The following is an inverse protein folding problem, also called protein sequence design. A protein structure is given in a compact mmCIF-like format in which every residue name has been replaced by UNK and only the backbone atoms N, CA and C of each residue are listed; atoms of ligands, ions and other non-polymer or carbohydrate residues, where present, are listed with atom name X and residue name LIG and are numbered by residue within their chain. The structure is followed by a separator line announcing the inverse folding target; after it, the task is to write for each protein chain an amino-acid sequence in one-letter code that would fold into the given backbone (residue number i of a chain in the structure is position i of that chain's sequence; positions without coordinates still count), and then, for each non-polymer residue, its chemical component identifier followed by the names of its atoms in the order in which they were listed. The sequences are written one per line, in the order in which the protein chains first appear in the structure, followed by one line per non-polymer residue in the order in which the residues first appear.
data_IF_489708902467
#
_entry.id   IF_489708902467
#
_cell.length_a   1.000
_cell.length_b   1.000
_cell.length_c   1.000
_cell.angle_alpha   90.00
_cell.angle_beta   90.00
_cell.angle_gamma   90.00
#
_symmetry.space_group_name_H-M   'P 1'
#
loop_
_entity.id
_entity.type
_entity.pdbx_description
1 polymer ?
#
# COMPACT_ATOMS: atom_id res chain seq x y z
N UNK A 1 -4.51 9.32 -6.06
CA UNK A 1 -5.36 8.83 -5.07
C UNK A 1 -4.81 9.16 -3.66
N UNK A 2 -5.57 10.47 -3.30
CA UNK A 2 -5.90 10.64 -1.88
C UNK A 2 -6.00 9.45 -0.77
N UNK A 3 -5.37 10.32 0.46
CA UNK A 3 -5.66 8.42 1.23
C UNK A 3 -7.00 8.59 1.83
N UNK A 4 -7.57 9.62 1.53
CA UNK A 4 -9.11 9.53 1.74
C UNK A 4 -10.09 8.38 1.27
N UNK A 5 -9.43 8.47 0.20
CA UNK A 5 -10.62 7.34 -1.00
C UNK A 5 -9.79 5.79 -0.77
N UNK A 6 -8.53 5.67 0.29
CA UNK A 6 -8.24 4.42 0.47
C UNK A 6 -8.60 3.90 2.01
N UNK A 7 -9.48 5.26 2.51
CA UNK A 7 -9.92 4.69 4.12
C UNK A 7 -10.58 3.38 4.20
N UNK A 8 -11.21 3.11 2.88
CA UNK A 8 -11.74 1.68 3.25
C UNK A 8 -11.22 0.63 3.49
N UNK A 9 -9.91 0.22 2.84
CA UNK A 9 -9.06 -0.87 2.22
C UNK A 9 -8.84 -0.80 3.93
N UNK A 10 -8.23 0.36 4.53
CA UNK A 10 -7.68 -0.17 5.73
C UNK A 10 -8.80 -0.65 6.74
N UNK A 11 -9.76 -0.41 6.83
CA UNK A 11 -11.12 -1.46 7.28
C UNK A 11 -11.19 -2.43 7.39
N UNK A 12 -11.38 -3.06 5.62
CA UNK A 12 -11.90 -4.23 5.38
C UNK A 12 -10.16 -5.09 5.77
N UNK A 13 -9.32 -5.02 4.93
CA UNK A 13 -8.25 -5.27 5.66
C UNK A 13 -7.17 -5.36 6.92
N UNK A 14 -7.71 -4.65 7.48
CA UNK A 14 -7.23 -4.07 8.41
C UNK A 14 -5.76 -3.50 9.07
N UNK A 15 -5.57 -2.77 7.40
CA UNK A 15 -4.34 -2.00 7.62
C UNK A 15 -3.71 -0.83 8.06
N UNK A 16 -3.07 -1.13 8.89
CA UNK A 16 -2.24 0.28 9.35
C UNK A 16 -2.00 1.74 9.04
N UNK A 17 -2.33 2.86 9.82
CA UNK A 17 -2.19 3.85 8.94
C UNK A 17 -0.75 4.06 8.39
N UNK A 18 0.18 3.17 8.46
CA UNK A 18 1.57 3.26 7.57
C UNK A 18 1.35 2.58 6.54
N UNK A 19 0.85 1.22 6.36
CA UNK A 19 0.93 0.54 5.33
C UNK A 19 0.18 1.00 4.16
N UNK A 20 -1.42 2.04 4.61
CA UNK A 20 -2.46 2.90 4.07
C UNK A 20 -1.70 3.67 3.63
N UNK A 21 -0.78 4.59 3.77
CA UNK A 21 0.21 5.20 3.23
C UNK A 21 1.26 4.94 2.12
N UNK A 22 1.63 3.55 2.69
CA UNK A 22 2.70 3.36 1.35
C UNK A 22 1.78 2.36 0.35
N UNK A 23 0.66 1.91 0.52
CA UNK A 23 -0.48 1.13 -0.54
C UNK A 23 -1.03 2.70 -1.34
N UNK A 24 -1.09 4.09 -0.60
CA UNK A 24 -1.33 4.94 -1.67
C UNK A 24 -0.65 5.46 -2.34
N UNK A 25 0.63 5.63 -1.85
CA UNK A 25 1.63 5.94 -2.89
C UNK A 25 2.10 5.23 -3.96
N UNK A 26 2.06 3.60 -3.70
CA UNK A 26 1.93 2.48 -4.31
C UNK A 26 0.69 2.66 -5.82
N UNK A 27 -0.26 2.73 -5.25
CA UNK A 27 -1.29 2.93 -6.59
C UNK A 27 -1.23 4.19 -7.67
N UNK A 28 -0.11 5.91 -6.93
CA UNK A 28 0.17 6.32 -7.95
C UNK A 28 1.24 6.23 -8.78
N UNK A 29 1.98 4.82 -8.59
CA UNK A 29 3.02 4.19 -9.65
C UNK A 29 4.37 4.87 -9.04
N UNK A 30 4.49 5.33 -7.89
CA UNK A 30 5.65 5.41 -7.23
C UNK A 30 6.37 3.82 -6.89
N UNK A 31 7.79 4.23 -7.33
CA UNK A 31 8.46 2.96 -7.28
C UNK A 31 8.80 3.11 -5.35
N UNK A 32 9.03 1.69 -4.86
CA UNK A 32 9.29 1.55 -3.80
C UNK A 32 10.45 2.48 -2.75
N UNK A 33 11.57 2.68 -3.85
CA UNK A 33 12.93 3.41 -3.51
C UNK A 33 12.19 4.83 -3.59
N UNK A 34 11.45 5.55 -4.24
CA UNK A 34 10.48 6.69 -4.10
C UNK A 34 9.85 6.85 -2.69
N UNK A 35 8.75 6.01 -2.63
CA UNK A 35 8.42 5.91 -1.43
C UNK A 35 9.15 6.29 -0.27
N UNK A 36 10.18 4.97 0.48
CA UNK A 36 11.11 5.38 1.35
C UNK A 36 11.75 6.72 1.50
N UNK A 37 11.93 7.01 0.60
CA UNK A 37 12.49 9.08 0.80
C UNK A 37 11.37 9.73 0.59
N UNK A 38 10.30 9.48 0.19
CA UNK A 38 9.14 10.47 0.87
C UNK A 38 8.55 10.57 2.51
N UNK A 39 8.81 9.34 2.74
CA UNK A 39 7.81 8.50 4.30
C UNK A 39 9.52 8.91 4.84
N UNK A 40 10.28 9.42 4.34
CA UNK A 40 11.76 9.25 5.44
C UNK A 40 12.37 7.50 6.10
N UNK A 41 11.52 6.58 5.56
CA UNK A 41 12.17 5.27 5.86
C UNK A 41 13.26 4.42 5.11
N UNK A 42 13.47 3.25 5.42
CA UNK A 42 14.49 2.49 4.71
C UNK A 42 13.60 2.33 3.73
N UNK A 43 14.64 1.64 2.86
CA UNK A 43 13.92 0.47 1.58
C UNK A 43 13.32 -0.84 2.57
N UNK A 44 14.21 -1.12 2.97
CA UNK A 44 13.70 -2.34 3.85
C UNK A 44 12.62 -2.51 4.39
N UNK A 45 12.57 -1.20 5.49
CA UNK A 45 11.08 -0.93 5.93
C UNK A 45 10.10 -0.92 5.05
N UNK A 46 10.32 -0.13 4.15
CA UNK A 46 8.95 0.09 3.07
C UNK A 46 8.85 -1.74 2.54
N UNK A 47 9.65 -2.39 2.26
CA UNK A 47 9.87 -3.85 1.55
C UNK A 47 8.79 -4.77 2.89
N UNK A 48 9.20 -4.36 3.96
CA UNK A 48 8.21 -4.91 4.82
C UNK A 48 7.06 -4.50 4.86
N UNK A 49 6.27 -3.29 5.19
CA UNK A 49 4.92 -3.09 4.84
C UNK A 49 4.61 -3.93 3.63
N UNK A 50 5.34 -3.71 2.17
CA UNK A 50 4.60 -4.13 1.40
C UNK A 50 4.60 -5.62 1.12
N UNK A 51 4.96 -6.47 2.12
CA UNK A 51 4.94 -7.95 2.33
C UNK A 51 3.30 -7.66 3.24
N UNK A 52 3.58 -6.89 4.31
CA UNK A 52 2.27 -7.19 4.90
C UNK A 52 0.88 -6.74 4.43
N UNK A 53 1.30 -5.45 3.81
CA UNK A 53 0.16 -5.58 3.07
C UNK A 53 -0.42 -6.14 1.92
N UNK A 54 0.21 -7.17 1.30
CA UNK A 54 0.18 -8.26 0.42
C UNK A 54 -0.08 -9.80 1.15
N UNK A 55 0.24 -9.54 2.36
CA UNK A 55 -0.48 -11.10 3.52
C UNK A 55 -1.94 -10.55 4.08
N UNK A 56 -1.96 -9.39 4.62
CA UNK A 56 -3.24 -8.71 4.93
C UNK A 56 -4.17 -8.66 3.62
N UNK A 57 -4.01 -8.24 2.39
CA UNK A 57 -4.98 -8.49 1.32
C UNK A 57 -5.30 -9.98 0.96
N UNK A 58 -4.52 -10.79 0.96
CA UNK A 58 -4.86 -12.58 1.01
C UNK A 58 -4.21 -12.10 -0.83
N UNK A 59 -3.36 -11.72 -1.21
CA UNK A 59 -2.48 -11.23 -2.78
C UNK A 59 -1.13 -11.62 -3.01
N UNK A 60 -0.74 -12.34 -4.07
CA UNK A 60 0.75 -12.56 -4.50
C UNK A 60 0.97 -10.98 -4.51
N UNK A 61 2.15 -10.49 -3.77
CA UNK A 61 2.98 -9.78 -4.45
C UNK A 61 2.35 -8.23 -4.78
N UNK A 62 2.94 -6.86 -4.80
CA UNK A 62 2.63 -5.79 -5.47
C UNK A 62 1.50 -5.85 -6.23
N UNK A 63 1.56 -6.17 -7.63
CA UNK A 63 0.62 -6.07 -8.70
C UNK A 63 -0.69 -7.04 -8.53
N UNK A 64 -0.71 -7.86 -7.51
CA UNK A 64 -1.96 -8.25 -6.69
C UNK A 64 -2.72 -6.82 -5.76
N UNK A 65 -1.93 -6.88 -4.84
CA UNK A 65 -2.42 -4.99 -3.66
C UNK A 65 -2.70 -4.43 -4.54
N UNK A 66 -2.27 -3.57 -6.58
CA UNK A 66 -2.83 -2.88 -6.68
C UNK A 66 -3.93 -3.00 -7.36
N UNK A 67 -4.00 -4.48 -8.06
CA UNK A 67 -4.84 -5.02 -9.01
C UNK A 67 -6.29 -4.73 -8.26
N UNK A 68 -6.70 -5.65 -6.88
CA UNK A 68 -7.08 -5.51 -5.48
C UNK A 68 -7.92 -4.23 -5.14
N UNK A 69 -7.09 -3.33 -4.87
CA UNK A 69 -6.76 -1.61 -4.37
C UNK A 69 -7.69 -1.17 -5.60
N UNK A 70 -7.46 -1.33 -7.62
CA UNK A 70 -8.20 -0.77 -7.68
C UNK A 70 -9.92 -1.25 -7.90
N UNK A 71 -9.95 -2.76 -8.01
CA UNK A 71 -11.40 -2.80 -8.00
C UNK A 71 -12.16 -2.59 -6.98
N UNK A 72 -11.47 -1.83 -5.50
CA UNK A 72 -13.11 -1.96 -4.56
C UNK A 72 -12.43 -0.34 -4.36
N UNK A 73 -12.00 -0.07 -5.44
CA UNK A 73 -11.97 2.03 -4.94
C UNK A 73 -12.69 2.57 -6.29
N UNK A 74 -13.22 2.09 -7.41
CA UNK A 74 -13.54 2.49 -8.41
C UNK A 74 -14.80 1.98 -8.43
#
# INVERSE_FOLDING_TARGET
MGVEVMEPLRAIFGLTRAELLVLSHLTQGEAPKDISRKMDMSIHTVRAHLRAICMRMGVKGITGALRLSFQLIN
#
